data_IF_178770765519
#
_entry.id   IF_178770765519
#
_cell.length_a   1.000
_cell.length_b   1.000
_cell.length_c   1.000
_cell.angle_alpha   90.00
_cell.angle_beta   90.00
_cell.angle_gamma   90.00
#
_symmetry.space_group_name_H-M   'P 1'
#
loop_
_entity.id
_entity.type
_entity.pdbx_description
1 polymer ?
#
# COMPACT_ATOMS: atom_id res chain seq x y z
N UNK A 1 -16.13 -4.62 -37.43
CA UNK A 1 -15.78 -3.79 -36.66
C UNK A 1 -13.94 -4.36 -36.42
N UNK A 2 -12.90 -3.58 -37.28
CA UNK A 2 -12.01 -4.17 -37.47
C UNK A 2 -11.52 -5.00 -36.07
N UNK A 3 -11.26 -6.33 -35.51
CA UNK A 3 -10.51 -6.52 -34.48
C UNK A 3 -9.27 -5.73 -33.57
N UNK A 4 -9.23 -4.63 -32.88
CA UNK A 4 -8.15 -4.17 -32.61
C UNK A 4 -6.29 -4.61 -32.34
N UNK A 5 -5.84 -4.52 -33.50
CA UNK A 5 -4.58 -5.84 -33.37
C UNK A 5 -4.41 -5.68 -31.83
N UNK A 6 -4.00 -6.64 -30.86
CA UNK A 6 -3.10 -6.94 -29.61
C UNK A 6 -1.39 -6.18 -30.22
N UNK A 7 -0.89 -5.50 -29.16
CA UNK A 7 0.11 -5.10 -30.10
C UNK A 7 1.53 -6.02 -29.19
N UNK A 8 2.65 -5.59 -29.69
CA UNK A 8 3.60 -7.12 -29.28
C UNK A 8 3.77 -6.78 -27.72
N UNK A 9 3.84 -5.48 -27.17
CA UNK A 9 4.07 -4.96 -25.87
C UNK A 9 3.04 -5.39 -24.69
N UNK A 10 2.33 -5.14 -25.57
CA UNK A 10 0.47 -5.48 -24.64
C UNK A 10 0.69 -7.05 -24.35
N UNK A 11 0.68 -7.73 -25.41
CA UNK A 11 1.01 -9.35 -25.02
C UNK A 11 2.35 -9.80 -23.91
N UNK A 12 3.24 -9.01 -24.13
CA UNK A 12 4.35 -9.39 -22.90
C UNK A 12 4.15 -8.64 -22.59
N UNK A 13 3.22 -7.89 -21.71
CA UNK A 13 3.00 -7.46 -20.23
C UNK A 13 2.13 -8.73 -20.13
N UNK A 14 0.90 -8.64 -20.70
CA UNK A 14 -0.02 -9.93 -19.76
C UNK A 14 0.80 -11.07 -19.80
N UNK A 15 1.60 -11.57 -20.79
CA UNK A 15 2.15 -12.83 -20.83
C UNK A 15 2.85 -12.70 -19.25
N UNK A 16 4.16 -11.92 -19.26
CA UNK A 16 4.23 -11.43 -17.86
C UNK A 16 3.57 -11.49 -16.46
N UNK A 17 2.52 -11.06 -16.62
CA UNK A 17 1.42 -10.68 -16.04
C UNK A 17 1.11 -12.36 -15.19
N UNK A 18 0.44 -13.32 -15.72
CA UNK A 18 0.13 -14.48 -15.96
C UNK A 18 1.35 -15.03 -15.30
N UNK A 19 2.35 -14.91 -15.97
CA UNK A 19 3.70 -15.50 -15.18
C UNK A 19 3.82 -15.66 -13.74
N UNK A 20 3.98 -14.24 -13.26
CA UNK A 20 3.83 -13.81 -12.20
C UNK A 20 3.11 -14.06 -11.46
N UNK A 21 1.61 -14.33 -11.63
CA UNK A 21 0.51 -14.60 -11.09
C UNK A 21 0.16 -16.03 -10.53
N UNK A 22 0.76 -16.93 -11.71
CA UNK A 22 1.33 -18.52 -11.51
C UNK A 22 1.67 -19.11 -10.44
N UNK A 23 2.90 -18.42 -9.80
CA UNK A 23 3.78 -18.82 -8.92
C UNK A 23 3.57 -18.30 -7.55
N UNK A 24 2.61 -17.59 -7.41
CA UNK A 24 2.17 -16.34 -6.36
C UNK A 24 0.58 -17.30 -6.10
N UNK A 25 1.04 -17.49 -3.95
CA UNK A 25 -0.34 -18.00 -3.65
C UNK A 25 -0.28 -17.64 -2.19
N UNK A 26 -0.72 -16.58 -1.63
CA UNK A 26 -0.93 -16.38 -0.78
C UNK A 26 -2.24 -15.63 0.09
N UNK A 27 -2.89 -15.61 1.15
CA UNK A 27 -4.05 -14.98 1.45
C UNK A 27 -4.31 -13.78 1.31
N UNK A 28 -3.26 -12.93 1.48
CA UNK A 28 -3.56 -11.46 0.79
C UNK A 28 -3.04 -11.09 -0.44
N UNK A 29 -2.75 -11.79 -1.50
CA UNK A 29 -2.30 -12.01 -2.49
C UNK A 29 -3.74 -12.35 -3.53
N UNK A 30 -4.16 -11.97 -4.57
CA UNK A 30 -5.47 -12.24 -5.47
C UNK A 30 -4.74 -13.37 -5.96
N UNK A 31 -5.66 -14.60 -5.80
CA UNK A 31 -5.01 -16.17 -6.40
C UNK A 31 -6.00 -15.92 -8.00
N UNK A 32 -4.39 -16.38 -8.41
CA UNK A 32 -4.53 -16.92 -9.95
C UNK A 32 -5.71 -18.01 -10.07
N UNK A 33 -6.95 -17.91 -11.44
CA UNK A 33 -7.58 -19.35 -11.34
C UNK A 33 -7.08 -20.01 -13.23
N UNK A 34 -6.97 -18.69 -13.99
CA UNK A 34 -6.60 -19.17 -15.31
C UNK A 34 -6.45 -17.92 -16.16
N UNK A 35 -6.07 -18.18 -17.25
CA UNK A 35 -6.17 -17.31 -18.49
C UNK A 35 -6.29 -17.90 -19.88
N UNK A 36 -7.02 -17.02 -20.35
CA UNK A 36 -7.56 -16.88 -22.08
C UNK A 36 -6.09 -16.19 -22.83
N UNK A 37 -5.15 -16.81 -23.50
CA UNK A 37 -4.22 -16.33 -24.16
C UNK A 37 -4.41 -16.52 -25.84
N UNK A 38 -5.68 -16.61 -26.18
CA UNK A 38 -5.53 -16.97 -28.00
C UNK A 38 -6.50 -15.69 -28.29
N UNK A 39 -5.79 -15.04 -29.19
CA UNK A 39 -6.48 -13.75 -30.07
C UNK A 39 -7.42 -13.56 -30.66
N UNK A 40 -7.98 -11.95 -30.55
CA UNK A 40 -7.46 -11.64 -29.69
C UNK A 40 -8.27 -10.59 -28.63
N UNK A 41 -9.04 -12.12 -28.09
CA UNK A 41 -9.89 -11.80 -26.62
C UNK A 41 -8.37 -12.72 -25.47
N UNK A 42 -7.52 -11.57 -24.55
CA UNK A 42 -6.48 -12.40 -23.52
C UNK A 42 -7.30 -11.87 -22.59
N UNK A 43 -7.84 -13.15 -21.40
CA UNK A 43 -8.07 -12.89 -20.30
C UNK A 43 -7.36 -13.38 -19.07
N UNK A 44 -7.63 -12.59 -18.04
CA UNK A 44 -7.06 -12.90 -16.70
C UNK A 44 -8.17 -13.61 -15.79
N UNK A 45 -8.20 -15.11 -15.31
CA UNK A 45 -9.18 -15.42 -14.40
C UNK A 45 -8.94 -15.32 -12.59
N UNK A 46 -9.37 -14.70 -11.93
CA UNK A 46 -8.95 -14.67 -10.43
C UNK A 46 -10.30 -14.72 -9.81
N UNK A 47 -9.56 -14.74 -8.20
CA UNK A 47 -10.64 -14.41 -7.39
C UNK A 47 -11.51 -13.15 -7.58
N UNK A 48 -12.93 -13.32 -7.39
CA UNK A 48 -13.44 -12.46 -7.19
C UNK A 48 -13.40 -11.24 -5.88
N UNK A 49 -13.46 -9.99 -5.75
CA UNK A 49 -13.05 -9.32 -4.48
C UNK A 49 -14.43 -8.03 -4.70
N UNK A 50 -15.43 -8.57 -3.70
CA UNK A 50 -16.84 -8.28 -3.61
C UNK A 50 -16.48 -6.79 -3.48
N UNK A 51 -15.46 -6.21 -2.45
CA UNK A 51 -15.68 -5.26 -1.94
C UNK A 51 -14.78 -4.20 -2.52
N UNK A 52 -14.57 -4.33 -3.48
CA UNK A 52 -14.26 -3.63 -4.46
C UNK A 52 -12.23 -3.17 -4.46
N UNK A 53 -11.97 -2.12 -4.50
CA UNK A 53 -10.43 -1.43 -4.20
C UNK A 53 -11.09 -0.64 -2.86
N UNK A 54 -9.67 -0.46 -2.14
CA UNK A 54 -9.39 0.35 -0.88
C UNK A 54 -9.85 1.69 -1.71
N UNK A 55 -9.44 2.06 -2.84
CA UNK A 55 -9.36 3.74 -3.60
C UNK A 55 -10.74 3.83 -3.22
N UNK A 56 -11.88 2.68 -3.69
CA UNK A 56 -13.02 3.27 -4.03
C UNK A 56 -13.59 2.85 -2.85
N UNK A 57 -13.09 2.50 -2.18
CA UNK A 57 -13.88 2.26 -0.40
C UNK A 57 -14.20 3.71 0.14
N UNK A 58 -12.59 4.13 0.11
CA UNK A 58 -12.36 5.57 1.06
C UNK A 58 -12.74 6.88 0.25
N UNK A 59 -12.73 6.67 -1.15
CA UNK A 59 -13.28 8.01 -1.83
C UNK A 59 -14.28 7.91 -2.73
N UNK A 60 -14.98 6.94 -3.26
CA UNK A 60 -16.06 6.91 -3.95
C UNK A 60 -17.52 6.69 -2.68
N UNK A 61 -17.43 5.39 -2.00
CA UNK A 61 -18.11 5.43 -0.54
C UNK A 61 -18.26 6.63 0.83
N UNK A 62 -16.91 7.31 0.30
CA UNK A 62 -16.68 8.17 1.16
C UNK A 62 -16.82 7.38 2.75
N UNK A 63 -16.59 6.21 2.87
CA UNK A 63 -15.84 5.66 4.11
C UNK A 63 -14.69 6.10 4.78
N UNK A 64 -14.40 5.70 6.20
CA UNK A 64 -13.33 5.92 6.91
C UNK A 64 -12.99 4.42 7.36
N UNK A 65 -11.84 4.00 7.99
CA UNK A 65 -11.48 2.76 8.93
C UNK A 65 -11.66 3.63 10.44
N UNK A 66 -11.71 2.97 10.93
CA UNK A 66 -10.78 2.82 12.82
C UNK A 66 -9.77 2.55 12.94
N UNK A 67 -9.07 2.93 13.26
CA UNK A 67 -7.76 2.85 14.30
C UNK A 67 -7.66 1.10 13.75
N UNK A 68 -8.64 0.19 14.24
CA UNK A 68 -8.20 -1.23 14.54
C UNK A 68 -8.78 -2.02 13.13
N UNK A 69 -9.01 -1.29 12.30
CA UNK A 69 -9.18 -1.83 11.22
C UNK A 69 -8.36 -1.22 10.56
N UNK A 70 -7.90 -0.03 10.40
CA UNK A 70 -6.50 0.54 9.92
C UNK A 70 -5.28 -0.17 9.93
N UNK A 71 -4.72 -1.14 11.26
CA UNK A 71 -3.92 -1.73 11.45
C UNK A 71 -4.22 -3.15 11.16
N UNK A 72 -5.25 -3.72 10.93
CA UNK A 72 -5.99 -4.87 10.28
C UNK A 72 -5.46 -4.96 8.63
N UNK A 73 -5.97 -3.82 8.14
CA UNK A 73 -5.70 -3.37 6.49
C UNK A 73 -4.29 -3.66 6.27
N UNK A 74 -3.51 -2.93 7.33
CA UNK A 74 -1.94 -2.77 6.74
C UNK A 74 -1.20 -4.23 7.05
N UNK A 75 -1.66 -4.92 8.35
CA UNK A 75 -1.20 -5.72 8.25
C UNK A 75 -1.37 -6.71 6.88
N UNK A 76 -2.51 -7.10 6.64
CA UNK A 76 -2.79 -7.94 5.78
C UNK A 76 -1.89 -7.28 4.22
N UNK A 77 -2.25 -6.04 3.84
CA UNK A 77 -1.23 -5.40 2.77
C UNK A 77 0.42 -5.86 3.25
N UNK A 78 0.66 -6.06 4.53
CA UNK A 78 2.18 -6.23 5.15
C UNK A 78 2.62 -7.57 4.75
N UNK A 79 1.62 -8.40 4.87
CA UNK A 79 1.25 -9.95 4.67
C UNK A 79 2.12 -9.99 3.32
N UNK A 80 0.88 -9.61 2.38
CA UNK A 80 1.13 -9.74 0.77
C UNK A 80 2.35 -9.38 -0.02
N UNK A 81 2.57 -8.24 0.75
CA UNK A 81 4.06 -7.65 0.33
C UNK A 81 5.35 -8.49 0.70
N UNK A 82 4.96 -8.98 2.02
CA UNK A 82 6.10 -9.68 2.37
C UNK A 82 6.38 -10.91 1.73
N UNK A 83 5.39 -11.14 1.75
CA UNK A 83 4.79 -12.77 0.65
C UNK A 83 5.91 -12.79 -1.05
N UNK A 84 5.34 -11.48 -1.47
CA UNK A 84 5.63 -11.40 -2.50
C UNK A 84 7.73 -10.72 -2.65
N UNK A 85 7.96 -10.01 -1.10
CA UNK A 85 9.33 -9.80 -1.42
C UNK A 85 10.04 -10.96 -1.13
N UNK A 86 9.96 -11.67 -0.33
CA UNK A 86 10.33 -13.54 -0.36
C UNK A 86 10.29 -14.02 -1.34
N UNK A 87 9.77 -14.30 -2.56
CA UNK A 87 9.56 -14.68 -3.55
C UNK A 87 10.26 -13.84 -4.67
N UNK A 88 11.18 -12.87 -4.19
CA UNK A 88 11.64 -11.76 -4.89
C UNK A 88 11.22 -11.14 -6.15
N UNK A 89 10.06 -11.32 -5.92
CA UNK A 89 8.99 -9.76 -6.71
C UNK A 89 8.39 -8.81 -6.36
N UNK A 90 9.04 -7.15 -7.45
CA UNK A 90 8.79 -6.61 -6.29
C UNK A 90 7.65 -6.48 -7.32
N UNK A 91 6.70 -5.20 -6.73
CA UNK A 91 5.17 -5.15 -7.19
C UNK A 91 5.14 -3.39 -8.16
N UNK A 92 5.71 -2.42 -7.80
CA UNK A 92 6.23 -1.16 -8.64
C UNK A 92 4.85 -0.30 -8.74
N UNK A 93 3.82 -0.97 -8.40
CA UNK A 93 2.22 0.11 -8.41
C UNK A 93 1.70 -0.05 -7.07
N UNK A 94 2.32 -0.43 -6.03
CA UNK A 94 1.79 -0.34 -4.86
C UNK A 94 0.68 0.94 -4.24
N UNK A 95 -0.61 0.89 -4.32
CA UNK A 95 -1.61 1.58 -4.26
C UNK A 95 -2.99 1.83 -3.94
N UNK A 96 -3.96 2.38 -3.11
CA UNK A 96 -5.08 2.03 -2.68
C UNK A 96 -6.35 1.44 -3.75
N UNK A 97 -5.82 1.37 -5.37
CA UNK A 97 -6.49 1.08 -6.25
C UNK A 97 -5.98 -0.41 -6.47
N UNK A 98 -4.88 -0.90 -6.36
CA UNK A 98 -4.66 -2.17 -6.48
C UNK A 98 -4.38 -2.75 -5.25
N UNK A 99 -4.89 -2.44 -4.29
CA UNK A 99 -5.75 -3.02 -2.88
C UNK A 99 -6.90 -3.21 -3.32
N UNK A 100 -7.12 -4.76 -3.31
CA UNK A 100 -8.96 -5.21 -3.03
C UNK A 100 -9.34 -6.20 -2.08
N UNK A 101 -10.38 -5.77 -1.42
CA UNK A 101 -11.32 -6.27 -0.48
C UNK A 101 -12.21 -7.66 -0.88
N UNK A 102 -12.04 -9.28 -0.38
CA UNK A 102 -13.21 -9.79 -0.45
C UNK A 102 -14.03 -9.99 0.85
N UNK A 103 -15.01 -10.55 0.54
CA UNK A 103 -16.60 -10.61 1.06
C UNK A 103 -15.99 -10.63 2.93
N UNK A 104 -14.87 -11.34 3.60
CA UNK A 104 -14.90 -11.05 4.52
C UNK A 104 -13.80 -9.78 5.33
N UNK A 105 -13.74 -9.12 4.49
CA UNK A 105 -12.87 -7.70 4.60
C UNK A 105 -10.95 -7.95 4.56
N UNK A 106 -10.91 -9.16 4.32
CA UNK A 106 -9.79 -9.34 3.88
C UNK A 106 -9.27 -8.29 2.59
N UNK A 107 -7.74 -8.15 2.80
CA UNK A 107 -7.43 -6.95 1.88
C UNK A 107 -6.44 -8.51 1.43
N UNK A 108 -6.18 -8.08 -0.16
CA UNK A 108 -5.23 -8.48 -1.15
C UNK A 108 -4.65 -7.89 -1.60
N UNK A 109 -3.25 -8.23 -2.70
CA UNK A 109 -2.33 -6.86 -3.10
C UNK A 109 -3.00 -7.62 -4.87
N UNK A 110 -3.13 -6.97 -5.48
CA UNK A 110 -3.86 -7.11 -6.95
C UNK A 110 -3.03 -6.15 -7.70
N UNK A 111 -3.23 -6.60 -9.41
CA UNK A 111 -2.53 -5.65 -10.60
C UNK A 111 -1.10 -6.08 -10.86
N UNK A 112 -0.66 -6.83 -11.34
CA UNK A 112 0.89 -7.74 -11.47
C UNK A 112 1.16 -6.75 -13.26
N UNK A 113 0.38 -5.93 -13.47
CA UNK A 113 1.07 -5.84 -15.17
C UNK A 113 2.14 -5.05 -15.06
N UNK A 114 2.60 -4.31 -14.30
CA UNK A 114 4.26 -3.61 -14.25
C UNK A 114 5.34 -4.64 -12.77
N UNK A 115 4.48 -5.64 -12.39
CA UNK A 115 5.30 -6.51 -11.47
C UNK A 115 6.51 -7.07 -12.08
N UNK A 116 7.61 -7.28 -11.28
CA UNK A 116 8.70 -7.65 -12.28
C UNK A 116 9.41 -8.86 -11.22
N UNK A 117 10.36 -9.76 -11.44
CA UNK A 117 11.27 -10.90 -11.04
C UNK A 117 12.31 -9.73 -10.89
N UNK A 118 13.17 -10.09 -9.73
CA UNK A 118 14.67 -8.74 -9.30
C UNK A 118 15.96 -8.74 -10.07
N UNK A 119 15.69 -10.60 -11.61
CA UNK A 119 16.54 -10.59 -12.27
C UNK A 119 16.11 -9.33 -13.01
N UNK A 120 15.31 -8.95 -13.57
CA UNK A 120 14.82 -8.09 -15.20
C UNK A 120 14.84 -6.47 -15.11
N UNK A 121 16.10 -5.94 -14.87
CA UNK A 121 16.16 -4.67 -15.15
C UNK A 121 15.38 -3.97 -16.23
N UNK A 122 14.62 -3.39 -16.14
CA UNK A 122 13.56 -2.24 -16.92
C UNK A 122 13.20 -0.94 -16.69
N UNK A 123 13.12 -0.05 -17.75
CA UNK A 123 12.69 1.12 -17.12
C UNK A 123 11.45 0.86 -16.84
N UNK A 124 10.52 1.87 -16.43
CA UNK A 124 8.91 1.79 -16.04
C UNK A 124 8.74 2.94 -16.96
N UNK A 125 7.71 2.94 -17.54
CA UNK A 125 6.97 4.10 -18.31
C UNK A 125 5.46 4.35 -17.22
N UNK A 126 5.93 5.52 -16.37
CA UNK A 126 5.06 5.27 -15.19
C UNK A 126 3.79 6.61 -16.00
N UNK A 127 2.36 5.73 -15.81
CA UNK A 127 1.58 6.32 -16.27
C UNK A 127 1.47 7.50 -15.37
N UNK A 128 0.40 8.82 -15.52
CA UNK A 128 0.80 9.99 -14.85
C UNK A 128 -0.08 9.55 -13.65
N UNK A 129 -1.10 9.16 -13.81
CA UNK A 129 -1.65 8.95 -12.64
C UNK A 129 -1.21 8.41 -10.77
N UNK A 130 -0.02 7.20 -10.97
CA UNK A 130 0.30 6.52 -10.49
C UNK A 130 1.53 7.33 -9.54
N UNK A 131 1.95 8.71 -9.64
CA UNK A 131 2.91 9.49 -8.84
C UNK A 131 3.28 9.58 -7.75
N UNK A 132 1.60 9.79 -7.43
CA UNK A 132 1.42 10.16 -6.08
C UNK A 132 2.23 8.93 -4.59
N UNK A 133 1.64 7.58 -5.04
CA UNK A 133 2.31 6.87 -4.67
C UNK A 133 4.19 6.33 -4.62
N UNK A 134 4.88 6.89 -5.66
CA UNK A 134 5.75 6.62 -6.28
C UNK A 134 7.16 7.17 -5.51
N UNK A 135 8.21 6.03 -5.21
CA UNK A 135 9.40 6.33 -4.23
C UNK A 135 9.93 7.41 -5.09
N UNK A 136 10.61 8.58 -4.50
CA UNK A 136 11.79 8.92 -5.69
C UNK A 136 12.54 8.42 -6.14
N UNK A 137 13.13 7.37 -6.00
CA UNK A 137 14.17 6.72 -6.89
C UNK A 137 13.58 6.66 -8.09
N UNK A 138 12.24 5.82 -8.08
CA UNK A 138 11.87 5.28 -9.12
C UNK A 138 11.23 6.35 -10.19
N UNK A 139 10.76 7.60 -9.61
CA UNK A 139 10.68 8.71 -10.44
C UNK A 139 11.70 9.27 -11.48
N UNK A 140 12.70 9.23 -10.73
CA UNK A 140 14.15 9.92 -10.96
C UNK A 140 14.20 8.66 -12.10
N UNK A 141 14.30 7.55 -12.15
CA UNK A 141 14.17 6.44 -13.00
C UNK A 141 16.08 6.07 -12.51
N UNK A 142 16.45 5.87 -11.41
CA UNK A 142 17.13 5.82 -10.73
C UNK A 142 17.09 3.83 -10.59
N UNK A 143 18.25 3.34 -10.45
CA UNK A 143 18.51 1.67 -9.51
C UNK A 143 17.41 1.68 -8.86
N UNK A 144 16.64 0.74 -8.23
CA UNK A 144 15.53 0.60 -7.52
C UNK A 144 15.50 -0.81 -6.67
N UNK A 145 15.11 -1.39 -5.44
CA UNK A 145 14.64 -2.80 -5.49
C UNK A 145 13.21 -2.35 -4.55
N UNK A 146 13.32 -3.46 -4.01
CA UNK A 146 12.07 -4.05 -3.07
C UNK A 146 11.76 -2.87 -2.31
N UNK A 147 12.41 -1.76 -1.63
CA UNK A 147 12.12 -0.96 -0.87
C UNK A 147 11.32 0.36 -1.50
N UNK A 148 11.52 0.18 -2.50
CA UNK A 148 10.14 1.40 -3.24
C UNK A 148 8.91 0.69 -3.28
N UNK A 149 8.55 -0.29 -2.76
CA UNK A 149 7.07 -0.97 -2.83
C UNK A 149 6.60 -0.25 -1.17
N UNK A 150 7.80 -0.43 -0.18
CA UNK A 150 7.73 0.24 1.00
C UNK A 150 7.97 1.75 1.00
N UNK A 151 8.28 2.76 0.23
CA UNK A 151 7.93 3.70 0.62
C UNK A 151 6.39 4.02 0.25
N UNK A 152 5.85 2.96 -1.03
CA UNK A 152 4.56 3.25 -1.42
C UNK A 152 3.18 3.24 -0.10
N UNK A 153 4.17 1.73 0.06
CA UNK A 153 2.91 1.42 1.45
C UNK A 153 2.94 2.56 2.46
N UNK A 154 4.41 3.28 2.52
CA UNK A 154 3.57 4.64 3.63
C UNK A 154 2.33 5.27 3.09
N UNK A 155 2.69 5.86 1.79
CA UNK A 155 1.79 6.54 1.28
C UNK A 155 0.32 5.91 1.45
N UNK A 156 0.22 4.70 0.69
CA UNK A 156 -1.33 3.58 1.36
C UNK A 156 -1.65 4.01 2.81
N UNK A 157 -0.64 3.65 3.99
CA UNK A 157 -0.63 3.67 5.67
C UNK A 157 -1.41 5.22 5.46
N UNK A 158 -0.82 6.07 5.11
CA UNK A 158 -1.44 7.41 5.59
C UNK A 158 -2.50 8.08 4.57
N UNK A 159 -2.74 7.78 3.38
CA UNK A 159 -4.07 7.05 2.81
C UNK A 159 -5.42 6.63 3.48
N UNK A 160 -5.22 5.75 4.23
CA UNK A 160 -6.26 4.40 5.47
C UNK A 160 -6.48 5.77 6.35
N UNK A 161 -5.61 5.94 6.74
CA UNK A 161 -5.14 6.54 8.09
C UNK A 161 -5.96 8.14 8.09
N UNK A 162 -5.99 8.95 7.13
CA UNK A 162 -6.63 9.86 6.81
C UNK A 162 -7.93 10.22 5.37
N UNK A 163 -8.16 9.01 5.17
CA UNK A 163 -8.56 9.16 4.41
C UNK A 163 -8.75 9.77 2.75
N UNK A 164 -7.58 10.36 2.53
CA UNK A 164 -7.61 11.53 1.57
C UNK A 164 -6.52 11.25 0.83
N UNK A 165 -6.93 11.73 -0.72
CA UNK A 165 -6.21 11.53 -1.52
C UNK A 165 -4.97 12.10 -1.35
N UNK A 166 -3.85 11.06 -1.73
CA UNK A 166 -2.08 12.01 -1.19
C UNK A 166 -1.70 13.08 -2.63
N UNK A 167 -1.76 14.06 -1.43
CA UNK A 167 -1.11 15.40 -1.96
C UNK A 167 -2.29 16.21 -3.02
N UNK A 168 -3.53 15.78 -2.57
CA UNK A 168 -5.01 16.30 -3.38
C UNK A 168 -4.92 17.54 -3.81
N UNK A 169 -3.98 18.56 -3.35
CA UNK A 169 -4.25 20.18 -3.66
C UNK A 169 -3.05 19.93 -5.18
N UNK A 170 -2.22 19.35 -5.52
CA UNK A 170 -1.19 19.19 -6.20
C UNK A 170 -1.81 18.31 -7.49
N UNK A 171 -1.08 18.32 -8.55
CA UNK A 171 -1.21 17.78 -9.97
C UNK A 171 -0.13 16.30 -9.79
N UNK A 172 -0.68 14.78 -10.28
CA UNK A 172 0.43 13.95 -10.01
C UNK A 172 1.69 14.11 -10.23
N UNK A 173 2.05 14.73 -11.21
CA UNK A 173 3.03 15.55 -11.97
C UNK A 173 3.68 16.41 -11.00
N UNK A 174 3.19 17.35 -10.80
CA UNK A 174 3.64 18.41 -9.36
C UNK A 174 4.06 17.57 -8.10
N UNK A 175 3.03 16.51 -7.64
CA UNK A 175 3.58 15.94 -6.63
C UNK A 175 5.08 15.08 -6.77
N UNK A 176 4.88 14.88 -8.09
CA UNK A 176 6.15 14.02 -8.39
C UNK A 176 7.64 14.60 -7.95
N UNK A 177 7.10 15.99 -8.82
CA UNK A 177 8.10 17.00 -8.13
C UNK A 177 8.55 17.82 -7.13
N UNK A 178 7.47 17.89 -6.24
CA UNK A 178 7.63 17.97 -4.74
C UNK A 178 8.44 16.78 -3.90
N UNK A 179 8.24 15.61 -4.44
CA UNK A 179 8.62 14.30 -4.09
C UNK A 179 10.17 14.56 -3.72
N UNK A 180 11.13 14.64 -5.17
CA UNK A 180 12.06 14.38 -5.50
C UNK A 180 12.70 15.91 -5.15
N UNK A 181 12.12 16.81 -5.32
CA UNK A 181 13.30 18.38 -5.23
C UNK A 181 12.99 18.67 -4.00
N UNK A 182 11.51 18.48 -3.24
CA UNK A 182 11.51 18.98 -2.30
C UNK A 182 11.58 17.91 -0.87
N UNK A 183 11.61 17.46 -1.27
CA UNK A 183 11.33 15.69 -0.03
C UNK A 183 10.00 15.93 0.32
N UNK A 184 9.04 16.43 -0.26
CA UNK A 184 7.66 16.53 0.07
C UNK A 184 6.89 15.27 0.44
N UNK A 185 6.31 14.85 1.80
CA UNK A 185 5.61 14.15 2.12
C UNK A 185 4.18 14.32 3.05
N UNK A 186 3.19 13.91 3.12
CA UNK A 186 1.91 14.12 3.28
C UNK A 186 1.59 14.81 5.08
N UNK A 187 1.17 15.75 5.20
CA UNK A 187 0.96 15.87 6.70
C UNK A 187 0.12 14.74 7.58
N UNK A 188 1.03 14.33 8.04
CA UNK A 188 0.60 13.41 9.31
C UNK A 188 -0.47 14.02 10.46
N UNK A 189 -1.33 13.73 10.48
CA UNK A 189 -2.19 14.32 11.47
C UNK A 189 -1.43 14.09 13.46
N UNK A 190 -2.02 15.68 13.91
CA UNK A 190 -1.25 15.51 15.16
C UNK A 190 -1.71 14.29 16.11
N UNK A 191 -2.95 13.93 16.16
CA UNK A 191 -3.28 13.11 17.05
C UNK A 191 -3.65 11.57 16.40
N UNK A 192 -2.23 11.40 15.37
CA UNK A 192 -1.91 10.19 15.02
C UNK A 192 -0.48 9.88 16.26
N UNK A 193 -1.48 8.30 16.50
CA UNK A 193 -0.58 7.34 17.49
C UNK A 193 0.98 7.78 17.27
N UNK A 194 1.70 7.92 18.31
CA UNK A 194 3.55 8.27 17.87
C UNK A 194 4.23 7.57 17.31
N UNK A 195 3.83 5.95 17.53
CA UNK A 195 4.54 4.64 16.74
C UNK A 195 3.85 4.73 15.12
N UNK A 196 2.56 4.89 14.80
CA UNK A 196 2.73 4.98 13.44
C UNK A 196 3.04 5.97 13.02
N UNK A 197 2.99 7.34 13.70
CA UNK A 197 3.47 8.55 12.92
C UNK A 197 5.21 7.84 12.34
N UNK A 198 5.76 7.50 13.73
CA UNK A 198 7.57 6.80 13.15
C UNK A 198 7.09 5.80 12.19
N UNK A 199 6.46 4.75 12.19
CA UNK A 199 6.34 3.87 10.81
C UNK A 199 5.94 4.55 9.71
N UNK A 200 5.36 5.57 9.63
CA UNK A 200 5.20 6.63 8.52
C UNK A 200 6.47 6.73 7.82
N UNK A 201 6.73 7.78 9.02
CA UNK A 201 8.41 8.17 8.92
C UNK A 201 9.22 7.52 8.41
N UNK A 202 9.65 6.26 8.76
CA UNK A 202 10.64 5.16 8.68
C UNK A 202 10.22 4.71 6.60
N UNK A 203 8.66 4.51 6.21
CA UNK A 203 8.82 4.05 5.31
C UNK A 203 8.84 4.72 3.92
N UNK A 204 8.38 6.05 4.24
CA UNK A 204 8.69 7.14 3.01
C UNK A 204 10.24 7.81 3.39
N UNK A 205 11.43 7.22 4.15
CA UNK A 205 12.30 7.71 4.17
C UNK A 205 13.14 7.99 3.07
N UNK A 206 14.27 9.10 3.11
CA UNK A 206 14.51 9.90 1.33
C UNK A 206 15.79 8.21 0.93
N UNK A 207 16.21 7.96 1.94
CA UNK A 207 17.52 7.11 1.71
C UNK A 207 16.76 5.84 1.73
N UNK A 208 16.37 4.81 0.68
CA UNK A 208 15.79 3.22 0.68
C UNK A 208 16.48 2.48 1.75
N UNK A 209 17.66 2.29 1.80
CA UNK A 209 18.38 1.67 3.02
C UNK A 209 17.62 1.70 4.46
N UNK A 210 17.46 3.15 4.87
CA UNK A 210 16.59 3.18 6.17
C UNK A 210 15.00 3.32 6.50
N UNK A 211 14.43 2.37 4.93
CA UNK A 211 12.99 1.97 5.10
C UNK A 211 13.10 0.72 5.66
N UNK A 212 12.29 0.16 6.64
CA UNK A 212 12.38 -0.67 6.76
C UNK A 212 11.50 -2.29 5.72
N UNK A 213 12.10 -3.36 5.98
CA UNK A 213 11.36 -4.51 5.35
C UNK A 213 10.10 -4.69 5.63
N UNK A 214 8.69 -5.48 5.08
CA UNK A 214 7.79 -5.65 5.43
C UNK A 214 7.67 -6.43 6.54
N UNK A 215 8.50 -7.14 6.57
CA UNK A 215 8.69 -8.49 8.20
C UNK A 215 9.20 -7.99 9.02
N UNK A 216 9.54 -6.35 9.13
CA UNK A 216 9.77 -5.18 10.11
C UNK A 216 8.64 -4.66 10.93
N UNK A 217 7.87 -4.15 9.36
CA UNK A 217 6.28 -3.29 9.40
C UNK A 217 5.79 -4.58 10.30
N UNK A 218 5.03 -5.63 9.78
CA UNK A 218 4.72 -6.85 10.43
C UNK A 218 4.98 -6.88 11.79
N UNK A 219 6.19 -6.71 12.29
CA UNK A 219 6.37 -7.01 13.75
C UNK A 219 6.10 -5.60 14.59
N UNK A 220 6.03 -4.33 13.99
CA UNK A 220 5.28 -3.18 14.69
C UNK A 220 3.89 -3.20 14.33
N UNK A 221 3.41 -3.76 13.29
CA UNK A 221 2.06 -3.35 13.22
C UNK A 221 1.55 -4.74 14.58
N UNK A 222 1.98 -5.68 14.37
CA UNK A 222 1.56 -6.95 15.90
C UNK A 222 2.01 -5.75 17.28
N UNK A 223 2.49 -5.32 17.64
CA UNK A 223 2.44 -4.69 18.86
C UNK A 223 1.55 -3.63 18.59
N UNK A 224 1.81 -3.17 18.00
CA UNK A 224 1.07 -1.69 17.92
C UNK A 224 -0.59 -1.74 18.91
N UNK A 225 -1.51 -2.82 18.41
CA UNK A 225 -3.13 -3.29 19.52
C UNK A 225 -3.07 -3.05 20.90
N UNK A 226 -1.65 -3.86 21.57
CA UNK A 226 -1.30 -3.86 22.65
C UNK A 226 -1.33 -2.87 23.11
N UNK A 227 -0.39 -1.38 22.64
CA UNK A 227 -0.05 -0.64 22.86
C UNK A 227 -1.10 0.40 23.38
N UNK A 228 -1.39 0.49 21.97
CA UNK A 228 -3.02 1.53 21.75
C UNK A 228 -3.44 1.29 23.10
N UNK A 229 -4.34 -0.12 23.45
CA UNK A 229 -5.11 -0.51 24.74
C UNK A 229 -4.06 -0.12 25.97
N UNK A 230 -3.37 -0.11 26.12
CA UNK A 230 -2.02 -0.23 26.98
C UNK A 230 -2.22 1.56 27.48
N UNK A 231 -1.75 2.42 27.02
CA UNK A 231 -2.12 3.87 26.46
C UNK A 231 -3.76 4.24 27.04
N UNK A 232 -4.78 3.77 26.59
CA UNK A 232 -5.57 4.47 26.96
C UNK A 232 -6.24 3.77 28.65
N UNK A 233 -5.61 2.56 28.90
CA UNK A 233 -6.23 2.68 30.39
C UNK A 233 -5.37 3.12 31.07
N UNK A 234 -4.04 3.75 30.83
CA UNK A 234 -3.48 4.31 31.39
C UNK A 234 -4.02 5.97 31.53
N UNK A 235 -4.46 6.61 30.32
CA UNK A 235 -5.18 7.67 30.43
C UNK A 235 -6.47 7.72 31.20
N UNK A 236 -6.99 6.52 31.70
CA UNK A 236 -8.27 6.87 32.14
C UNK A 236 -8.16 7.02 33.57
N UNK A 237 -6.99 5.63 34.32
CA UNK A 237 -6.74 5.76 35.52
C UNK A 237 -6.39 7.22 35.77
N UNK A 238 -4.83 8.20 35.08
CA UNK A 238 -4.48 9.14 35.02
C UNK A 238 -5.76 10.18 35.79
N UNK A 239 -6.85 10.29 34.69
CA UNK A 239 -7.83 10.80 34.65
C UNK A 239 -9.01 10.80 35.69
N UNK A 240 -9.19 9.77 36.40
CA UNK A 240 -9.78 9.22 37.31
C UNK A 240 -9.04 9.00 38.85
N UNK A 241 -7.72 9.24 38.65
CA UNK A 241 -6.59 9.67 39.70
C UNK A 241 -6.80 11.48 40.35
N UNK A 242 -6.74 12.31 38.96
CA UNK A 242 -7.30 13.45 39.17
C UNK A 242 -8.27 14.01 39.75
N UNK A 243 -9.87 13.36 39.27
CA UNK A 243 -10.43 13.96 39.71
C UNK A 243 -11.15 13.05 41.36
N UNK A 244 -10.46 12.26 41.70
CA UNK A 244 -10.30 11.53 43.02
C UNK A 244 -9.49 12.62 43.93
N UNK A 245 -8.35 12.93 43.00
CA UNK A 245 -7.32 13.80 44.37
C UNK A 245 -8.55 15.55 44.42
N UNK A 246 -9.13 16.03 43.47
CA UNK A 246 -9.68 16.91 43.56
C UNK A 246 -10.99 17.00 44.89
N UNK A 247 -11.63 15.78 44.97
CA UNK A 247 -12.53 15.17 45.62
C UNK A 247 -12.20 15.29 47.33
N UNK A 248 -10.64 14.99 47.59
CA UNK A 248 -10.60 14.64 49.23
C UNK A 248 -9.83 16.60 49.58
N UNK A 249 -9.55 17.42 48.02
CA UNK A 249 -9.14 19.08 49.14
C UNK A 249 -10.64 19.71 49.21
N UNK A 250 -11.77 19.14 49.49
CA UNK A 250 -12.73 19.84 49.93
C UNK A 250 -13.64 19.00 50.79
#
# INVERSE_FOLDING_TARGET
>A
VRPERISADMYRDFAQEVYIMRKVRHRNVVQFIGACTRQPNLYIVTDFMSGGSLHDYLHKKNNSFKLSEILRVATDISKGMNYLHQNNIIHRDLKTANLLMDENKVVKVADFGVARVKDQSGVMTAETGTYRWMAPEVIEHKPYDHKADVFSFGIVLWELLTGKIPYEYLTPLQAAIGVVQKGLRPTIPKDTHPKLSELLQKCWHRDPAERPDFSQILEILQRLPKEVRADTEGRQKSKAGFLSALKRNH
#
